data_IF_139713769222
#
_entry.id   IF_139713769222
#
_cell.length_a   1.000
_cell.length_b   1.000
_cell.length_c   1.000
_cell.angle_alpha   90.00
_cell.angle_beta   90.00
_cell.angle_gamma   90.00
#
_symmetry.space_group_name_H-M   'P 1'
#
loop_
_entity.id
_entity.type
_entity.pdbx_description
1 polymer ?
#
# COMPACT_ATOMS: atom_id res chain seq x y z
N UNK A 1 -4.48 -6.70 19.65
CA UNK A 1 -3.69 -7.57 19.09
C UNK A 1 -4.58 -8.10 18.23
N UNK A 2 -4.75 -7.54 16.59
CA UNK A 2 -5.18 -7.49 15.56
C UNK A 2 -3.85 -8.34 14.95
N UNK A 3 -3.35 -9.42 14.79
CA UNK A 3 -1.66 -9.87 13.98
C UNK A 3 -2.27 -9.60 12.59
N UNK A 4 -2.17 -8.72 11.82
CA UNK A 4 -1.77 -8.44 10.55
C UNK A 4 -0.70 -9.81 9.87
N UNK A 5 -1.16 -10.78 10.03
CA UNK A 5 -0.61 -11.70 9.21
C UNK A 5 -0.14 -11.11 7.70
N UNK A 6 0.77 -10.13 7.51
CA UNK A 6 0.92 -10.29 6.14
C UNK A 6 1.93 -11.28 5.81
N UNK A 7 1.26 -11.73 4.67
CA UNK A 7 1.41 -13.13 4.03
C UNK A 7 2.96 -12.33 3.46
N UNK A 8 4.27 -12.73 4.34
CA UNK A 8 5.85 -12.48 4.41
C UNK A 8 6.45 -11.54 2.85
N UNK A 9 5.36 -12.19 1.84
CA UNK A 9 6.31 -11.07 -0.01
C UNK A 9 5.01 -10.86 -0.52
N UNK A 10 3.78 -10.51 -0.25
CA UNK A 10 3.01 -10.41 -0.88
C UNK A 10 1.82 -9.31 -0.36
N UNK A 11 1.24 -8.03 -0.52
CA UNK A 11 0.11 -7.41 -0.20
C UNK A 11 -1.28 -8.01 -0.70
N UNK A 12 -1.29 -9.00 -1.63
CA UNK A 12 -2.71 -9.48 -1.92
C UNK A 12 -2.75 -10.49 -2.84
N UNK A 13 -3.62 -10.89 -3.80
CA UNK A 13 -3.37 -12.07 -4.50
C UNK A 13 -3.27 -11.39 -5.96
N UNK A 14 -4.11 -10.20 -6.43
CA UNK A 14 -3.25 -9.25 -7.73
C UNK A 14 -1.70 -8.91 -7.57
N UNK A 15 -0.91 -8.97 -6.66
CA UNK A 15 -0.06 -8.38 -6.12
C UNK A 15 1.25 -10.06 -6.69
N UNK A 16 0.85 -11.27 -6.00
CA UNK A 16 1.49 -12.13 -6.23
C UNK A 16 0.82 -12.54 -8.27
N UNK A 17 -0.27 -11.96 -8.56
CA UNK A 17 -0.40 -12.59 -10.02
C UNK A 17 0.28 -11.50 -10.54
N UNK A 18 0.63 -10.74 -10.24
CA UNK A 18 1.42 -9.42 -11.32
C UNK A 18 3.10 -10.36 -10.76
N UNK A 19 3.48 -10.95 -10.18
CA UNK A 19 4.85 -10.64 -10.00
C UNK A 19 4.68 -12.83 -10.95
N UNK A 20 4.01 -13.23 -10.41
CA UNK A 20 4.16 -14.45 -11.68
C UNK A 20 4.05 -14.32 -12.76
N UNK A 21 3.46 -13.09 -13.65
CA UNK A 21 2.83 -12.89 -14.73
C UNK A 21 4.59 -12.13 -14.88
N UNK A 22 5.01 -11.32 -14.39
CA UNK A 22 6.48 -10.50 -14.41
C UNK A 22 7.46 -11.89 -14.72
N UNK A 23 7.41 -12.91 -13.55
CA UNK A 23 8.69 -14.21 -13.50
C UNK A 23 8.90 -14.32 -15.34
N UNK A 24 7.18 -14.68 -15.12
CA UNK A 24 7.23 -15.94 -17.15
C UNK A 24 7.32 -15.05 -18.19
N UNK A 25 7.56 -13.57 -17.67
CA UNK A 25 7.90 -12.67 -19.32
C UNK A 25 7.20 -12.15 -20.09
N UNK A 26 5.14 -12.25 -19.68
CA UNK A 26 4.42 -12.66 -20.30
C UNK A 26 3.67 -11.24 -20.09
N UNK A 27 3.25 -10.98 -21.26
CA UNK A 27 2.15 -9.97 -21.65
C UNK A 27 0.80 -9.60 -20.90
N UNK A 28 0.50 -8.71 -20.31
CA UNK A 28 -0.89 -8.55 -19.08
C UNK A 28 -1.98 -8.93 -20.06
N UNK A 29 -1.90 -8.47 -21.27
CA UNK A 29 -3.00 -8.60 -22.70
C UNK A 29 -3.19 -10.11 -23.05
N UNK A 30 -1.88 -10.57 -22.97
CA UNK A 30 -1.96 -12.41 -23.63
C UNK A 30 -1.84 -13.37 -22.73
N UNK A 31 -2.24 -13.11 -21.11
CA UNK A 31 -2.04 -14.32 -20.02
C UNK A 31 -2.56 -15.77 -20.29
N UNK A 32 -1.42 -17.08 -20.07
CA UNK A 32 -1.79 -17.90 -20.20
C UNK A 32 -1.73 -18.76 -18.89
N UNK A 33 -3.48 -18.65 -18.83
CA UNK A 33 -4.31 -18.41 -17.67
C UNK A 33 -3.85 -19.80 -16.83
N UNK A 34 -4.05 -21.03 -17.93
CA UNK A 34 -3.70 -22.36 -17.29
C UNK A 34 -2.16 -22.68 -16.83
N UNK A 35 -1.36 -21.66 -17.20
CA UNK A 35 -0.10 -21.75 -16.53
C UNK A 35 0.25 -21.13 -15.42
N UNK A 36 -0.49 -20.27 -15.41
CA UNK A 36 -0.40 -18.76 -14.28
C UNK A 36 -1.22 -19.29 -13.01
N UNK A 37 -2.46 -20.34 -13.47
CA UNK A 37 -3.39 -20.52 -11.97
C UNK A 37 -2.67 -21.96 -11.34
N UNK A 38 -2.11 -22.56 -12.42
CA UNK A 38 -1.05 -23.87 -11.67
C UNK A 38 0.20 -23.20 -10.75
N UNK A 39 0.74 -22.29 -11.43
CA UNK A 39 1.72 -21.48 -10.58
C UNK A 39 0.96 -21.00 -8.89
N UNK A 40 -0.23 -20.58 -9.58
CA UNK A 40 -0.96 -19.48 -8.35
C UNK A 40 -1.32 -20.30 -7.33
N UNK A 41 -1.92 -21.45 -7.68
CA UNK A 41 -2.50 -22.68 -6.82
C UNK A 41 -1.24 -23.60 -6.12
N UNK A 42 -0.24 -23.78 -7.13
CA UNK A 42 1.04 -23.94 -6.34
C UNK A 42 1.61 -23.61 -5.04
N UNK A 43 1.88 -21.66 -5.51
CA UNK A 43 2.30 -21.13 -4.03
C UNK A 43 1.20 -20.97 -3.08
N UNK A 44 -0.17 -21.46 -3.34
CA UNK A 44 -1.31 -21.33 -2.28
C UNK A 44 -0.99 -22.74 -1.41
N UNK A 45 -0.66 -24.07 -2.12
CA UNK A 45 -0.06 -24.97 -1.62
C UNK A 45 0.74 -24.76 -0.72
N UNK A 46 1.96 -24.58 -1.23
CA UNK A 46 2.70 -23.91 -0.02
C UNK A 46 3.06 -23.38 0.84
N UNK A 47 2.30 -22.25 0.43
CA UNK A 47 2.02 -21.92 2.52
C UNK A 47 0.89 -22.58 3.38
N UNK A 48 0.09 -23.67 2.96
CA UNK A 48 -0.54 -24.33 3.65
C UNK A 48 0.57 -25.48 4.66
N UNK A 49 1.82 -25.84 3.44
CA UNK A 49 2.08 -26.57 3.99
C UNK A 49 3.16 -26.24 5.09
N UNK A 50 3.14 -24.94 5.01
CA UNK A 50 4.09 -24.16 6.34
C UNK A 50 3.43 -23.91 7.39
N UNK A 51 2.25 -23.86 7.53
CA UNK A 51 1.21 -24.04 8.35
C UNK A 51 0.37 -22.29 8.58
N UNK A 52 0.63 -21.57 7.26
CA UNK A 52 0.89 -19.89 7.36
C UNK A 52 -0.75 -20.05 6.87
N UNK A 53 -1.50 -19.13 6.95
CA UNK A 53 -2.94 -18.76 7.05
C UNK A 53 -3.34 -18.04 5.59
N UNK A 54 -3.91 -19.14 5.01
CA UNK A 54 -4.35 -17.88 3.88
C UNK A 54 -5.57 -17.45 3.84
N UNK A 55 -5.49 -16.32 3.36
CA UNK A 55 -6.52 -14.74 3.50
C UNK A 55 -7.53 -15.91 2.54
N UNK A 56 -8.84 -15.16 2.82
CA UNK A 56 -10.25 -15.61 1.52
C UNK A 56 -10.37 -14.99 0.86
N UNK A 57 -9.38 -13.94 0.05
CA UNK A 57 -9.21 -13.16 -1.04
C UNK A 57 -8.48 -14.10 -1.85
N UNK A 58 -7.33 -14.66 -1.19
CA UNK A 58 -7.07 -15.67 -2.30
C UNK A 58 -7.53 -16.90 -2.65
N UNK A 59 -8.54 -17.66 -1.64
CA UNK A 59 -9.49 -18.51 -2.22
C UNK A 59 -10.24 -18.17 -3.09
N UNK A 60 -10.72 -16.77 -3.14
CA UNK A 60 -11.46 -16.13 -4.12
C UNK A 60 -10.93 -16.30 -5.63
N UNK A 61 -10.05 -15.67 -5.72
CA UNK A 61 -8.64 -15.31 -6.95
C UNK A 61 -9.04 -16.71 -7.11
N UNK A 62 -8.22 -17.85 -6.45
CA UNK A 62 -7.88 -19.33 -7.24
C UNK A 62 -9.61 -19.45 -7.63
N UNK A 63 -10.48 -19.75 -6.93
CA UNK A 63 -11.40 -19.83 -7.63
C UNK A 63 -11.85 -19.04 -9.27
N UNK A 64 -11.74 -17.57 -8.96
CA UNK A 64 -11.87 -16.95 -10.21
C UNK A 64 -11.00 -17.72 -11.23
N UNK A 65 -9.58 -18.07 -11.10
CA UNK A 65 -8.59 -18.16 -12.41
C UNK A 65 -9.01 -20.18 -12.49
N UNK A 66 -9.63 -20.94 -11.67
CA UNK A 66 -10.19 -21.58 -12.24
C UNK A 66 -11.50 -21.69 -13.42
N UNK A 67 -12.28 -21.06 -12.43
CA UNK A 67 -13.26 -20.68 -13.55
C UNK A 67 -13.04 -20.27 -14.83
N UNK A 68 -12.19 -19.15 -15.14
CA UNK A 68 -11.27 -18.57 -16.10
C UNK A 68 -10.57 -19.98 -17.06
N UNK A 69 -10.14 -20.51 -16.46
CA UNK A 69 -9.17 -21.46 -17.18
C UNK A 69 -10.24 -22.33 -17.39
N UNK A 70 -11.48 -23.35 -16.59
CA UNK A 70 -12.64 -24.04 -17.35
C UNK A 70 -13.13 -23.48 -18.49
N UNK A 71 -13.37 -22.01 -18.70
CA UNK A 71 -14.24 -21.37 -19.43
C UNK A 71 -13.53 -21.35 -21.32
N UNK A 72 -12.25 -21.06 -20.71
CA UNK A 72 -10.91 -21.12 -22.20
C UNK A 72 -11.14 -22.21 -22.61
N UNK A 73 -11.17 -23.68 -21.53
CA UNK A 73 -10.22 -24.86 -21.99
C UNK A 73 -11.99 -26.07 -22.88
N UNK A 74 -13.28 -25.30 -22.21
CA UNK A 74 -13.58 -25.98 -22.81
C UNK A 74 -14.89 -25.77 -23.96
N UNK A 75 -15.61 -26.46 -24.96
CA UNK A 75 -16.36 -25.81 -26.16
C UNK A 75 -17.49 -25.11 -26.25
N UNK A 76 -17.54 -24.08 -26.57
CA UNK A 76 -18.34 -23.31 -26.83
C UNK A 76 -19.79 -24.20 -26.89
N UNK A 77 -20.70 -24.10 -26.67
CA UNK A 77 -21.91 -24.70 -27.49
C UNK A 77 -22.70 -23.77 -27.83
N UNK A 78 -23.05 -24.21 -29.35
CA UNK A 78 -24.04 -23.89 -30.05
C UNK A 78 -25.29 -22.77 -29.62
N UNK A 79 -24.55 -21.61 -28.69
CA UNK A 79 -25.12 -20.46 -28.20
C UNK A 79 -26.66 -20.94 -28.81
N UNK A 80 -27.35 -21.12 -27.24
CA UNK A 80 -29.12 -20.84 -27.09
C UNK A 80 -28.98 -19.69 -26.27
N UNK A 81 -29.18 -18.27 -26.54
CA UNK A 81 -29.51 -17.37 -26.24
C UNK A 81 -29.20 -16.85 -24.54
N UNK A 82 -28.03 -16.94 -23.80
CA UNK A 82 -27.74 -16.29 -22.97
C UNK A 82 -27.27 -15.31 -22.76
N UNK A 83 -27.74 -14.37 -22.43
CA UNK A 83 -27.13 -12.91 -22.65
C UNK A 83 -25.72 -12.72 -22.06
N UNK A 84 -25.29 -13.69 -20.72
CA UNK A 84 -23.91 -13.85 -20.59
C UNK A 84 -23.00 -14.17 -21.14
N UNK A 85 -23.33 -15.00 -22.65
CA UNK A 85 -22.61 -15.81 -22.94
C UNK A 85 -21.52 -14.82 -24.49
N UNK A 86 -22.80 -13.92 -24.88
CA UNK A 86 -22.03 -12.95 -25.75
C UNK A 86 -20.29 -11.92 -24.90
N UNK A 87 -20.44 -12.03 -23.78
CA UNK A 87 -19.14 -11.65 -22.87
C UNK A 87 -18.14 -12.26 -23.57
N UNK A 88 -17.67 -11.86 -24.54
CA UNK A 88 -15.87 -11.34 -24.93
C UNK A 88 -14.88 -12.52 -24.17
N UNK A 89 -13.55 -12.07 -24.58
CA UNK A 89 -12.41 -12.82 -23.21
C UNK A 89 -13.02 -13.12 -22.27
N UNK A 90 -12.71 -14.04 -21.61
CA UNK A 90 -12.97 -13.97 -20.12
C UNK A 90 -11.96 -13.83 -19.31
N UNK A 91 -11.17 -13.47 -19.85
CA UNK A 91 -9.70 -12.98 -19.29
C UNK A 91 -10.00 -11.13 -18.95
N UNK A 92 -10.78 -10.46 -19.64
CA UNK A 92 -10.96 -9.06 -20.21
C UNK A 92 -10.96 -8.29 -18.25
N UNK A 93 -11.98 -8.71 -17.31
CA UNK A 93 -12.10 -8.16 -16.35
C UNK A 93 -10.87 -8.47 -15.55
N UNK A 94 -10.37 -9.27 -15.72
CA UNK A 94 -8.73 -9.73 -14.29
C UNK A 94 -7.91 -9.28 -15.23
N UNK A 95 -7.36 -9.17 -16.48
CA UNK A 95 -6.56 -7.83 -17.44
C UNK A 95 -7.20 -6.38 -16.87
N UNK A 96 -8.44 -6.05 -16.73
CA UNK A 96 -8.57 -4.60 -16.13
C UNK A 96 -8.25 -4.30 -14.78
N UNK A 97 -8.39 -5.71 -13.95
CA UNK A 97 -8.07 -5.63 -12.28
C UNK A 97 -6.49 -5.33 -12.32
N UNK A 98 -5.74 -6.21 -12.98
CA UNK A 98 -4.42 -6.29 -12.81
C UNK A 98 -3.65 -4.82 -13.85
N UNK A 99 -4.18 -4.24 -14.30
CA UNK A 99 -3.71 -2.82 -14.92
C UNK A 99 -4.01 -1.81 -14.06
N UNK A 100 -4.82 -1.92 -13.13
CA UNK A 100 -5.60 -0.93 -12.45
C UNK A 100 -4.10 -1.30 -11.13
N UNK A 101 -4.28 -2.37 -10.73
CA UNK A 101 -3.87 -2.56 -9.24
C UNK A 101 -2.24 -2.21 -9.88
N UNK A 102 -1.43 -2.70 -10.88
CA UNK A 102 0.15 -2.16 -11.12
C UNK A 102 -0.17 -0.31 -11.58
N UNK A 103 -0.90 0.40 -11.82
CA UNK A 103 -1.00 1.83 -11.99
C UNK A 103 -0.92 2.26 -10.15
N UNK A 104 -1.71 1.57 -9.53
CA UNK A 104 -1.60 2.14 -7.89
C UNK A 104 -0.33 1.61 -7.27
N UNK A 105 0.13 0.95 -7.44
CA UNK A 105 0.96 0.29 -6.94
C UNK A 105 2.21 1.04 -7.51
N UNK A 106 2.38 1.60 -8.78
CA UNK A 106 3.65 2.57 -9.01
C UNK A 106 3.31 3.94 -8.90
N UNK A 107 1.78 3.86 -7.98
CA UNK A 107 1.68 5.42 -7.64
C UNK A 107 2.02 5.62 -5.94
N UNK A 108 1.61 4.68 -5.81
CA UNK A 108 2.52 4.26 -4.13
C UNK A 108 3.64 4.33 -3.94
N UNK A 109 4.34 3.41 -4.70
CA UNK A 109 5.90 3.74 -4.76
C UNK A 109 6.10 5.27 -5.29
N UNK A 110 5.65 6.23 -6.15
CA UNK A 110 6.35 7.08 -6.24
C UNK A 110 5.85 7.99 -4.95
N UNK A 111 4.70 7.82 -4.82
CA UNK A 111 4.47 8.19 -3.24
C UNK A 111 4.94 8.70 -1.98
N UNK A 112 5.78 7.01 -1.87
CA UNK A 112 6.65 6.43 -0.87
C UNK A 112 8.03 6.99 -1.22
N UNK A 113 8.60 7.20 -1.93
CA UNK A 113 9.88 7.90 -2.73
C UNK A 113 10.05 9.60 -2.03
N UNK A 114 8.59 10.16 -2.39
CA UNK A 114 8.28 11.40 -2.05
C UNK A 114 8.42 11.70 -0.66
N UNK A 115 7.72 10.51 -0.05
CA UNK A 115 7.63 11.00 1.84
C UNK A 115 9.03 11.13 1.87
N UNK A 116 9.98 9.87 1.40
CA UNK A 116 11.16 9.84 2.29
C UNK A 116 11.98 10.66 1.76
N UNK A 117 12.36 11.34 0.75
CA UNK A 117 12.68 12.72 0.19
C UNK A 117 11.68 13.80 0.85
N UNK A 118 11.06 13.83 1.64
CA UNK A 118 10.49 15.21 2.27
C UNK A 118 10.65 14.94 4.41
N UNK A 119 11.06 13.79 4.16
CA UNK A 119 10.93 13.67 5.63
C UNK A 119 12.38 13.82 5.75
N UNK A 120 13.61 13.68 5.10
CA UNK A 120 14.72 13.96 5.07
C UNK A 120 14.61 15.46 5.64
N UNK A 121 13.45 16.45 5.19
CA UNK A 121 13.54 17.79 5.56
C UNK A 121 12.83 18.28 6.84
N UNK A 122 13.52 18.88 7.39
CA UNK A 122 13.09 18.91 9.24
C UNK A 122 12.62 20.77 9.45
N UNK A 123 11.48 20.74 9.40
CA UNK A 123 10.61 22.03 9.97
C UNK A 123 11.73 22.68 10.82
N UNK A 124 12.42 24.21 11.20
CA UNK A 124 12.27 24.49 12.22
C UNK A 124 10.69 24.64 12.69
N UNK A 125 10.45 23.93 14.41
CA UNK A 125 9.22 23.49 14.68
C UNK A 125 8.41 25.17 14.84
N UNK A 126 6.90 25.10 14.64
CA UNK A 126 6.15 26.32 14.90
C UNK A 126 6.87 27.00 16.04
N UNK A 127 7.31 28.38 15.76
CA UNK A 127 7.25 29.24 17.25
C UNK A 127 6.21 28.75 17.47
N UNK A 128 6.10 27.89 18.88
CA UNK A 128 4.53 28.12 19.98
C UNK A 128 4.42 29.70 19.97
N UNK A 129 3.81 30.52 19.56
CA UNK A 129 3.32 32.04 19.75
C UNK A 129 3.40 31.28 21.65
N UNK A 130 4.69 32.57 22.33
CA UNK A 130 4.31 32.79 23.48
C UNK A 130 3.47 33.25 23.92
N UNK A 131 2.24 32.48 24.31
CA UNK A 131 0.58 32.52 24.60
C UNK A 131 0.60 33.50 25.76
N UNK A 132 0.43 34.78 25.55
CA UNK A 132 0.53 35.59 27.16
C UNK A 132 -0.64 34.82 27.92
N UNK A 133 0.47 34.28 28.95
CA UNK A 133 -0.58 32.97 29.92
C UNK A 133 -1.28 34.29 30.99
N UNK A 134 -1.35 35.35 30.87
CA UNK A 134 -1.75 36.38 31.42
C UNK A 134 -3.36 36.05 31.53
N UNK A 135 -4.35 35.70 32.67
CA UNK A 135 -5.57 35.17 32.54
C UNK A 135 -6.84 36.29 32.49
N UNK A 136 -6.86 36.58 30.74
CA UNK A 136 -7.67 37.30 30.27
C UNK A 136 -9.24 36.48 31.23
N UNK A 137 -9.40 37.27 32.20
CA UNK A 137 -11.25 37.26 32.72
C UNK A 137 -12.15 37.58 31.97
N UNK A 138 -12.17 37.69 30.79
CA UNK A 138 -13.55 37.54 30.10
C UNK A 138 -13.74 36.70 29.23
N UNK A 139 -14.64 36.06 29.36
CA UNK A 139 -15.48 35.02 28.95
C UNK A 139 -14.95 33.40 28.74
N UNK A 140 -14.82 32.68 29.79
CA UNK A 140 -14.15 31.17 30.21
C UNK A 140 -14.21 30.45 29.39
N UNK A 141 -15.89 30.85 28.32
CA UNK A 141 -15.67 29.73 27.16
C UNK A 141 -15.80 30.96 25.72
N UNK A 142 -14.50 30.75 25.57
CA UNK A 142 -14.83 31.06 23.81
C UNK A 142 -15.91 29.83 22.91
N UNK A 143 -16.07 30.71 21.91
CA UNK A 143 -17.09 29.98 20.91
C UNK A 143 -17.11 28.03 20.89
N UNK A 144 -16.10 27.40 21.42
CA UNK A 144 -15.50 25.99 21.30
C UNK A 144 -16.72 24.91 21.48
N UNK A 145 -17.09 24.67 20.65
CA UNK A 145 -18.00 23.68 21.52
C UNK A 145 -17.59 22.14 21.41
N UNK A 146 -18.25 21.18 22.44
CA UNK A 146 -17.70 20.00 22.83
C UNK A 146 -17.27 19.43 21.73
N UNK A 147 -17.56 19.57 20.60
CA UNK A 147 -17.38 18.61 19.24
C UNK A 147 -16.29 19.00 18.65
N UNK A 148 -16.00 20.59 18.80
CA UNK A 148 -14.61 21.07 18.36
C UNK A 148 -13.22 20.50 19.61
N UNK A 149 -13.63 20.58 20.77
CA UNK A 149 -12.73 19.99 21.70
C UNK A 149 -12.53 18.62 21.65
N UNK A 150 -13.11 17.79 21.13
CA UNK A 150 -13.41 16.13 20.96
C UNK A 150 -12.66 16.20 19.62
N UNK A 151 -12.71 17.41 18.24
CA UNK A 151 -12.00 16.74 17.35
C UNK A 151 -10.09 17.10 17.18
N UNK A 152 -10.13 18.61 18.19
CA UNK A 152 -8.95 18.47 18.84
C UNK A 152 -8.33 17.51 19.55
N UNK A 153 -9.08 16.98 20.32
CA UNK A 153 -7.86 15.63 21.17
C UNK A 153 -7.82 14.53 19.91
N UNK A 154 -9.04 14.15 19.35
CA UNK A 154 -8.78 13.15 18.24
C UNK A 154 -7.52 13.41 17.49
N UNK A 155 -7.17 14.73 16.95
CA UNK A 155 -6.03 15.08 15.97
C UNK A 155 -4.97 14.86 16.33
N UNK A 156 -4.99 15.53 18.43
CA UNK A 156 -3.56 15.03 19.58
C UNK A 156 -3.24 13.85 19.35
N UNK A 157 -4.30 12.99 19.50
CA UNK A 157 -3.84 11.35 19.97
C UNK A 157 -3.28 10.98 18.30
N UNK A 158 -3.58 11.14 17.39
CA UNK A 158 -3.02 10.78 16.20
C UNK A 158 -2.15 10.75 15.75
N UNK A 159 -1.77 12.34 16.25
CA UNK A 159 -0.35 12.92 16.33
C UNK A 159 0.61 12.57 17.28
N UNK A 160 0.24 11.94 18.35
CA UNK A 160 1.11 11.28 19.38
C UNK A 160 0.77 9.42 18.98
N UNK A 161 0.57 8.95 18.26
CA UNK A 161 0.53 7.82 17.46
C UNK A 161 1.52 8.06 15.79
N UNK A 162 1.91 8.56 15.32
CA UNK A 162 2.53 9.00 14.69
C UNK A 162 3.96 8.70 14.91
N UNK A 163 4.69 7.92 14.49
CA UNK A 163 6.11 7.79 14.93
C UNK A 163 6.98 9.02 14.65
N UNK A 164 7.44 8.86 16.41
CA UNK A 164 8.12 10.44 16.19
C UNK A 164 8.95 10.32 15.17
N UNK A 165 9.70 11.50 14.50
CA UNK A 165 10.16 11.57 13.53
C UNK A 165 11.93 11.12 14.08
N UNK A 166 12.40 10.46 14.43
CA UNK A 166 13.76 9.97 15.43
C UNK A 166 14.59 10.76 14.80
N UNK A 167 14.77 11.76 15.11
CA UNK A 167 16.01 12.45 15.07
C UNK A 167 16.80 11.87 16.74
N UNK A 168 17.80 10.71 16.04
CA UNK A 168 18.76 10.46 16.85
C UNK A 168 20.03 11.25 16.62
N UNK A 169 19.99 13.04 16.84
CA UNK A 169 21.39 13.34 16.76
C UNK A 169 22.67 12.88 17.00
N UNK A 170 23.15 11.97 15.88
CA UNK A 170 24.55 11.06 16.29
C UNK A 170 25.55 12.15 15.59
N UNK A 171 26.61 12.54 17.10
CA UNK A 171 27.46 13.34 17.20
C UNK A 171 27.31 14.83 16.99
N UNK A 172 27.89 15.55 18.06
CA UNK A 172 28.19 16.68 18.39
C UNK A 172 29.55 17.11 17.36
N UNK A 173 29.53 17.10 16.21
CA UNK A 173 30.51 17.61 15.33
C UNK A 173 31.10 19.04 15.79
N UNK A 174 32.05 19.13 16.23
CA UNK A 174 32.51 20.15 16.04
C UNK A 174 32.73 21.28 15.24
N UNK A 175 32.69 22.32 15.57
CA UNK A 175 32.58 23.76 14.57
C UNK A 175 33.82 23.16 13.42
N UNK A 176 35.05 23.24 14.02
CA UNK A 176 35.95 23.25 12.87
C UNK A 176 35.99 21.89 11.85
N UNK A 177 35.45 20.61 12.31
CA UNK A 177 34.75 19.50 11.73
C UNK A 177 34.02 19.82 10.51
N UNK A 178 32.88 20.99 11.33
CA UNK A 178 31.64 21.57 10.00
C UNK A 178 32.87 22.26 8.79
N UNK A 179 33.60 22.99 9.06
CA UNK A 179 34.22 23.92 8.42
C UNK A 179 35.46 23.02 7.32
N UNK A 180 36.13 21.69 8.04
CA UNK A 180 36.66 20.85 7.32
C UNK A 180 36.04 20.32 6.14
N UNK A 181 34.47 20.12 6.20
CA UNK A 181 33.62 19.22 5.38
C UNK A 181 33.31 20.11 4.26
N UNK A 182 33.05 21.22 4.38
CA UNK A 182 32.21 22.37 4.06
C UNK A 182 33.73 22.83 2.62
N UNK A 183 34.91 22.64 3.05
CA UNK A 183 35.85 22.93 2.34
C UNK A 183 36.47 22.17 1.63
N UNK A 184 35.89 20.74 1.38
CA UNK A 184 35.96 19.63 0.66
C UNK A 184 35.08 19.31 -0.04
N UNK A 185 34.07 20.40 0.02
CA UNK A 185 32.38 20.07 -0.82
C UNK A 185 32.51 21.28 -1.96
N UNK A 186 33.67 22.22 -1.69
CA UNK A 186 33.86 23.64 -2.57
C UNK A 186 35.40 23.72 -3.42
N UNK A 187 35.72 22.63 -3.42
CA UNK A 187 37.12 21.90 -4.83
C UNK A 187 36.62 21.19 -5.35
#
# INVERSE_FOLDING_TARGET
>A
MGYLIELDVYQGPFDLLLDLIGKNEVDLWDIPIAAITEQYLHYLYSLQEKDLAITGEFLVMAATLIRIKSRLLLPQEPLEDDPEDEKGDPRTELVEQLVRYKFFKKAAEFLQHRYEEAARHFTRGDHVESFDLTPVYTEPFGSVTLHELGELYHHLLMELEKEPLVHTISGKISLQERLALVRLQLV
#
